data_IF_054734822235
#
_entry.id   IF_054734822235
#
_cell.length_a   1.000
_cell.length_b   1.000
_cell.length_c   1.000
_cell.angle_alpha   90.00
_cell.angle_beta   90.00
_cell.angle_gamma   90.00
#
_symmetry.space_group_name_H-M   'P 1'
#
loop_
_entity.id
_entity.type
_entity.pdbx_description
1 polymer ?
#
# COMPACT_ATOMS: atom_id res chain seq x y z
N UNK A 1 12.71 15.25 -10.41
CA UNK A 1 11.06 15.29 -10.42
C UNK A 1 10.84 16.51 -10.27
N UNK A 2 10.01 17.34 -10.54
CA UNK A 2 9.76 18.53 -9.60
C UNK A 2 8.45 17.99 -8.61
N UNK A 3 8.22 18.20 -7.51
CA UNK A 3 7.03 17.26 -6.83
C UNK A 3 6.28 19.06 -5.98
N UNK A 4 5.04 18.76 -6.46
CA UNK A 4 4.45 20.06 -5.89
C UNK A 4 3.95 20.04 -4.70
N UNK A 5 3.79 21.27 -3.82
CA UNK A 5 3.44 21.29 -2.59
C UNK A 5 1.20 20.40 -2.53
N UNK A 6 1.10 20.77 -3.15
CA UNK A 6 -0.53 19.90 -3.18
C UNK A 6 -0.40 18.32 -3.64
N UNK A 7 0.87 17.57 -4.25
CA UNK A 7 0.87 16.36 -4.45
C UNK A 7 1.66 15.92 -2.91
N UNK A 8 1.99 16.47 -2.18
CA UNK A 8 2.57 16.77 -1.10
C UNK A 8 1.49 16.82 0.00
N UNK A 9 0.50 17.65 0.09
CA UNK A 9 -0.60 17.92 0.86
C UNK A 9 -1.55 16.90 0.40
N UNK A 10 -1.85 16.14 -0.28
CA UNK A 10 -2.82 15.01 -0.64
C UNK A 10 -2.18 13.75 -0.15
N UNK A 11 -1.09 13.95 -0.35
CA UNK A 11 0.45 12.37 0.02
C UNK A 11 0.06 12.57 1.55
N UNK A 12 -0.03 13.59 2.44
CA UNK A 12 0.04 13.20 3.78
C UNK A 12 -1.62 13.43 4.14
N UNK A 13 -2.52 13.69 3.32
CA UNK A 13 -4.47 13.57 3.60
C UNK A 13 -3.96 11.88 3.04
N UNK A 14 -3.74 11.23 2.35
CA UNK A 14 -3.62 10.17 2.32
C UNK A 14 -3.22 8.76 3.47
N UNK A 15 -1.80 9.46 4.05
CA UNK A 15 -1.60 8.72 5.14
C UNK A 15 -2.41 8.95 6.41
N UNK A 16 -2.83 10.22 6.40
CA UNK A 16 -4.20 10.19 7.14
C UNK A 16 -5.18 9.47 7.51
N UNK A 17 -5.42 9.41 5.76
CA UNK A 17 -6.86 8.58 5.81
C UNK A 17 -6.65 6.79 6.09
N UNK A 18 -5.00 6.39 5.73
CA UNK A 18 -4.09 5.15 5.62
C UNK A 18 -4.60 4.76 7.57
N UNK A 19 -4.20 6.00 8.13
CA UNK A 19 -4.33 5.61 9.83
C UNK A 19 -5.53 5.44 10.09
N UNK A 20 -6.39 6.36 9.43
CA UNK A 20 -8.01 6.07 10.14
C UNK A 20 -8.71 4.82 9.61
N UNK A 21 -7.97 4.06 8.87
CA UNK A 21 -8.75 2.73 8.11
C UNK A 21 -7.93 1.77 9.29
N UNK A 22 -8.39 1.55 10.44
CA UNK A 22 -8.30 0.91 11.35
C UNK A 22 -8.57 -0.53 11.38
N UNK A 23 -10.06 -0.70 10.63
CA UNK A 23 -10.40 -2.16 10.62
C UNK A 23 -9.85 -3.01 9.28
N UNK A 24 -8.94 -2.13 8.66
CA UNK A 24 -8.39 -2.43 7.45
C UNK A 24 -7.01 -2.94 7.56
N UNK A 25 -6.18 -4.32 7.02
CA UNK A 25 -4.77 -4.47 7.13
C UNK A 25 -3.80 -3.96 5.95
N UNK A 26 -3.17 -3.24 5.59
CA UNK A 26 -2.59 -3.37 4.95
C UNK A 26 -1.31 -3.92 4.79
N UNK A 27 -1.50 -4.29 2.99
CA UNK A 27 -0.78 -5.50 2.52
C UNK A 27 0.62 -4.75 1.37
N UNK A 28 1.21 -5.34 1.79
CA UNK A 28 2.65 -4.61 0.58
C UNK A 28 3.43 -5.47 -0.30
N UNK A 29 4.46 -6.10 -1.16
CA UNK A 29 4.64 -6.62 -1.80
C UNK A 29 6.02 -7.01 -0.94
N UNK A 30 7.03 -5.89 -0.56
CA UNK A 30 8.14 -6.37 0.17
C UNK A 30 8.40 -5.03 1.61
N UNK A 31 9.78 -5.08 1.98
CA UNK A 31 10.00 -4.47 3.15
C UNK A 31 10.30 -2.64 2.81
N UNK A 32 10.92 -2.81 1.88
CA UNK A 32 11.11 -1.34 1.28
C UNK A 32 9.60 -0.23 1.00
N UNK A 33 8.78 -1.38 0.17
CA UNK A 33 7.50 -0.28 0.84
C UNK A 33 7.22 -0.39 2.15
N UNK A 34 7.07 -1.47 2.91
CA UNK A 34 6.76 -0.94 4.58
C UNK A 34 7.77 0.22 4.91
N UNK A 35 8.72 0.29 4.46
CA UNK A 35 9.49 1.31 5.07
C UNK A 35 9.37 2.52 4.57
N UNK A 36 9.44 2.70 3.30
CA UNK A 36 8.60 4.10 2.77
C UNK A 36 7.07 4.65 3.31
N UNK A 37 6.56 3.84 3.71
CA UNK A 37 4.91 4.08 4.17
C UNK A 37 5.39 4.35 5.18
N UNK A 38 6.18 3.65 6.20
CA UNK A 38 6.18 3.99 7.76
C UNK A 38 6.97 5.61 7.71
N UNK A 39 8.04 5.69 7.27
CA UNK A 39 8.96 6.79 6.55
C UNK A 39 7.97 8.05 6.67
N UNK A 40 6.86 7.68 6.13
CA UNK A 40 6.00 9.14 5.75
C UNK A 40 4.88 9.11 6.49
N UNK A 41 4.50 7.89 7.78
CA UNK A 41 3.64 8.22 8.70
C UNK A 41 2.82 7.81 9.50
N UNK A 42 3.22 6.51 8.37
CA UNK A 42 2.04 5.43 8.25
C UNK A 42 2.24 4.80 9.51
N UNK A 43 1.80 4.62 10.78
CA UNK A 43 1.48 4.02 12.08
C UNK A 43 1.59 2.54 12.21
N UNK A 44 0.41 2.53 11.77
CA UNK A 44 -0.25 0.85 12.69
C UNK A 44 0.61 -0.49 11.40
N UNK A 45 0.33 -1.45 11.69
CA UNK A 45 1.18 -2.70 11.56
C UNK A 45 0.98 -3.11 9.61
N UNK A 46 1.87 -3.23 9.51
CA UNK A 46 2.12 -3.49 7.53
C UNK A 46 2.44 -5.02 7.24
N UNK A 47 1.25 -5.61 6.26
CA UNK A 47 1.61 -7.06 6.05
C UNK A 47 3.21 -7.04 5.10
N UNK A 48 4.02 -7.63 4.76
CA UNK A 48 4.53 -8.20 3.48
C UNK A 48 4.58 -9.08 3.19
N UNK A 49 3.72 -8.90 1.85
CA UNK A 49 3.57 -10.36 0.92
C UNK A 49 4.93 -11.08 0.74
N UNK A 50 6.13 -11.04 0.51
CA UNK A 50 7.59 -11.52 0.27
C UNK A 50 7.76 -12.80 1.87
N UNK A 51 7.25 -12.14 3.16
CA UNK A 51 7.25 -12.52 3.99
C UNK A 51 6.24 -14.12 4.87
N UNK A 52 5.43 -14.58 3.79
CA UNK A 52 4.71 -15.48 3.94
C UNK A 52 5.32 -16.64 3.05
N UNK A 53 6.46 -16.54 1.67
CA UNK A 53 6.53 -17.48 1.05
C UNK A 53 5.46 -18.00 -0.12
N UNK A 54 4.73 -17.26 -0.82
CA UNK A 54 3.44 -17.65 -1.04
C UNK A 54 2.25 -17.22 -1.26
N UNK A 55 1.73 -17.12 -2.22
CA UNK A 55 0.10 -17.30 -2.41
C UNK A 55 -1.00 -17.80 -1.00
N UNK A 56 -0.55 -19.22 -0.71
CA UNK A 56 -1.75 -20.03 -0.07
C UNK A 56 -1.35 -19.85 1.15
N UNK A 57 0.27 -19.60 1.61
CA UNK A 57 0.54 -19.09 3.12
C UNK A 57 0.27 -18.23 3.57
N UNK A 58 0.03 -16.79 2.77
CA UNK A 58 -0.62 -15.56 2.91
C UNK A 58 -2.19 -15.66 3.19
N UNK A 59 -2.96 -16.50 2.03
CA UNK A 59 -4.21 -16.37 1.94
C UNK A 59 -4.60 -16.76 3.59
N UNK A 60 -3.76 -17.90 3.83
CA UNK A 60 -4.16 -18.90 5.25
C UNK A 60 -3.56 -17.78 6.07
N UNK A 61 -2.47 -17.08 6.41
CA UNK A 61 -2.71 -16.14 7.34
C UNK A 61 -3.43 -14.61 7.54
N UNK A 62 -4.30 -14.56 6.64
CA UNK A 62 -4.71 -13.04 6.66
C UNK A 62 -6.19 -13.40 6.51
N UNK A 63 -6.64 -14.30 6.59
CA UNK A 63 -8.30 -15.12 6.10
C UNK A 63 -8.99 -14.68 7.53
N UNK A 64 -8.38 -14.34 8.36
CA UNK A 64 -8.62 -14.06 9.81
C UNK A 64 -9.25 -12.27 9.59
N UNK A 65 -8.79 -11.62 8.91
CA UNK A 65 -8.98 -9.97 8.66
C UNK A 65 -10.15 -10.12 7.82
N UNK A 66 -10.77 -8.92 8.33
CA UNK A 66 -12.18 -8.48 7.53
C UNK A 66 -12.15 -8.00 6.19
N UNK A 67 -11.20 -7.12 6.74
CA UNK A 67 -10.55 -5.85 5.01
C UNK A 67 -8.91 -6.08 5.17
N UNK A 68 -8.64 -6.14 3.96
CA UNK A 68 -7.48 -6.01 3.52
C UNK A 68 -7.29 -5.00 2.11
N UNK A 69 -6.25 -3.56 2.90
CA UNK A 69 -6.23 -2.89 1.91
C UNK A 69 -4.86 -3.50 0.81
N UNK A 70 -5.15 -3.62 -0.72
CA UNK A 70 -3.45 -4.24 -1.13
C UNK A 70 -3.17 -2.94 -1.74
N UNK A 71 -1.74 -2.98 -1.91
CA UNK A 71 -0.63 -1.75 -1.56
C UNK A 71 0.59 -2.57 -2.67
N UNK A 72 0.07 -2.97 -3.77
CA UNK A 72 1.35 -4.32 -4.60
C UNK A 72 1.52 -2.66 -5.68
N UNK A 73 2.66 -3.44 -6.83
CA UNK A 73 3.12 -2.44 -7.65
C UNK A 73 2.28 -2.81 -9.13
N UNK A 74 2.11 -1.67 -9.86
CA UNK A 74 1.35 -1.52 -11.11
C UNK A 74 2.08 -2.37 -11.68
N UNK A 75 3.54 -2.85 -11.77
CA UNK A 75 4.04 -3.57 -12.75
C UNK A 75 3.17 -5.20 -13.03
N UNK A 76 3.80 -5.96 -13.96
CA UNK A 76 3.14 -7.31 -14.59
C UNK A 76 2.92 -8.19 -12.58
N UNK A 77 4.17 -8.27 -12.22
CA UNK A 77 4.23 -9.11 -11.11
C UNK A 77 3.27 -8.96 -9.84
N UNK A 78 2.71 -7.21 -9.54
CA UNK A 78 1.94 -7.07 -8.61
C UNK A 78 1.12 -7.03 -9.21
N UNK A 79 0.47 -6.72 -10.43
CA UNK A 79 -1.24 -7.11 -10.85
C UNK A 79 -1.44 -8.75 -10.94
N UNK A 80 -0.73 -9.62 -11.16
CA UNK A 80 -0.53 -11.12 -11.31
C UNK A 80 -0.61 -11.35 -9.54
N UNK A 81 -0.26 -10.85 -8.80
CA UNK A 81 -0.05 -11.14 -7.55
C UNK A 81 -1.44 -10.79 -6.49
N UNK A 82 -1.97 -9.25 -6.94
CA UNK A 82 -3.63 -8.91 -6.83
C UNK A 82 -4.52 -9.72 -7.13
N UNK A 83 -4.95 -10.64 -8.75
CA UNK A 83 -5.42 -11.16 -9.37
C UNK A 83 -5.71 -12.16 -8.53
N UNK A 84 -4.94 -12.77 -7.95
CA UNK A 84 -4.45 -14.32 -7.27
C UNK A 84 -4.85 -13.69 -5.64
N UNK A 85 -4.57 -13.13 -4.94
CA UNK A 85 -5.24 -12.89 -3.56
C UNK A 85 -6.33 -12.03 -3.94
N UNK A 86 -7.54 -11.96 -4.89
CA UNK A 86 -8.62 -11.87 -5.12
C UNK A 86 -8.90 -12.68 -5.14
N UNK A 87 -8.75 -13.78 -6.24
CA UNK A 87 -9.40 -15.09 -6.65
C UNK A 87 -9.72 -15.99 -4.82
N UNK A 88 -8.40 -16.06 -3.99
CA UNK A 88 -7.92 -17.38 -2.70
C UNK A 88 -8.83 -16.29 -2.06
N UNK A 89 -9.14 -15.10 -1.47
CA UNK A 89 -9.44 -14.57 -0.21
C UNK A 89 -11.17 -13.64 -0.64
N UNK A 90 -11.48 -13.24 -1.73
CA UNK A 90 -12.98 -12.38 -2.02
C UNK A 90 -14.11 -12.74 -1.25
N UNK A 91 -14.27 -14.32 -1.27
CA UNK A 91 -15.30 -14.35 -0.62
C UNK A 91 -15.50 -14.23 1.16
N UNK A 92 -14.11 -14.70 1.61
CA UNK A 92 -13.87 -14.56 3.28
C UNK A 92 -13.24 -12.89 3.66
N UNK A 93 -12.98 -11.97 2.65
CA UNK A 93 -12.02 -10.58 3.16
C UNK A 93 -12.42 -10.17 2.16
N UNK A 94 -12.79 -8.79 2.54
CA UNK A 94 -13.09 -7.81 1.32
C UNK A 94 -11.83 -6.91 1.25
N UNK A 95 -11.48 -6.96 -0.46
CA UNK A 95 -10.28 -6.63 -0.45
C UNK A 95 -10.84 -5.26 -1.34
N UNK A 96 -9.65 -4.46 -0.76
CA UNK A 96 -9.87 -2.54 -1.08
C UNK A 96 -8.57 -2.38 -2.11
N UNK A 97 -9.09 -1.88 -3.03
CA UNK A 97 -7.96 -1.04 -4.18
C UNK A 97 -7.74 0.51 -4.20
N UNK A 98 -8.73 0.74 -3.93
CA UNK A 98 -9.37 2.02 -4.04
C UNK A 98 -7.99 3.06 -3.25
N UNK A 99 -7.28 2.86 -2.20
CA UNK A 99 -6.17 3.30 -1.89
C UNK A 99 -4.98 3.17 -2.75
N UNK A 100 -4.92 2.29 -3.34
CA UNK A 100 -3.67 2.30 -4.64
C UNK A 100 -4.21 2.97 -6.18
N UNK A 101 -5.10 3.25 -6.07
CA UNK A 101 -6.15 4.44 -7.13
C UNK A 101 -5.91 5.34 -6.93
N UNK A 102 -6.49 5.61 -5.46
CA UNK A 102 -6.15 7.49 -5.11
C UNK A 102 -4.84 6.95 -5.13
N UNK A 103 -4.27 6.87 -4.48
CA UNK A 103 -2.08 7.21 -4.70
C UNK A 103 -1.34 7.40 -6.05
N UNK A 104 -2.15 6.90 -7.44
CA UNK A 104 -1.67 6.63 -8.49
C UNK A 104 -2.32 7.91 -8.85
N UNK A 105 -3.56 8.22 -8.50
CA UNK A 105 -4.49 9.96 -8.94
C UNK A 105 -3.15 11.04 -7.86
N UNK A 106 -3.18 11.40 -7.12
CA UNK A 106 -2.21 11.93 -5.67
C UNK A 106 -0.86 12.26 -7.25
N UNK A 107 -0.24 11.29 -7.07
CA UNK A 107 1.17 10.92 -7.73
C UNK A 107 1.34 11.45 -9.38
N UNK A 108 -0.06 11.35 -9.87
CA UNK A 108 -0.51 11.51 -11.40
C UNK A 108 0.43 10.58 -12.03
N UNK A 109 0.18 9.34 -11.74
CA UNK A 109 1.12 8.24 -11.93
C UNK A 109 2.53 8.19 -12.49
N UNK A 110 3.37 9.03 -11.74
CA UNK A 110 4.85 9.12 -11.85
C UNK A 110 5.43 8.18 -10.50
N UNK A 111 4.58 7.56 -9.76
CA UNK A 111 5.32 7.09 -8.64
C UNK A 111 3.93 5.27 -8.98
N UNK A 112 4.97 4.48 -9.78
CA UNK A 112 4.91 3.37 -10.05
C UNK A 112 4.81 1.78 -9.17
N UNK A 113 5.99 2.11 -7.92
CA UNK A 113 6.22 1.45 -7.09
C UNK A 113 6.16 1.96 -5.38
N UNK A 114 6.02 1.26 -4.65
CA UNK A 114 5.32 2.22 -3.78
C UNK A 114 6.61 2.54 -2.56
N UNK A 115 8.02 2.14 -3.37
CA UNK A 115 9.10 2.26 -2.88
C UNK A 115 9.61 3.55 -3.17
N UNK A 116 9.45 4.12 -4.23
CA UNK A 116 9.27 5.30 -4.67
C UNK A 116 8.55 6.17 -3.75
N UNK A 117 7.99 6.08 -2.89
CA UNK A 117 7.47 7.25 -2.17
C UNK A 117 8.26 7.84 -0.99
N UNK A 118 9.28 7.10 -0.81
CA UNK A 118 10.71 7.16 -0.19
C UNK A 118 11.55 8.84 -0.89
N UNK A 119 11.29 9.07 -1.85
CA UNK A 119 11.35 10.32 -2.65
C UNK A 119 10.68 11.59 -1.91
N UNK A 120 9.55 11.36 -1.69
CA UNK A 120 8.50 12.50 -0.74
C UNK A 120 9.02 12.75 0.71
N UNK A 121 9.68 11.67 1.34
CA UNK A 121 10.29 11.71 3.00
C UNK A 121 10.71 12.98 3.08
N UNK A 122 12.01 13.50 2.39
CA UNK A 122 12.70 14.59 2.67
C UNK A 122 11.56 15.68 2.72
N UNK A 123 10.21 15.88 1.82
CA UNK A 123 10.19 17.06 1.57
C UNK A 123 8.92 17.26 2.78
N UNK A 124 8.62 15.95 3.19
CA UNK A 124 7.62 15.97 4.56
C UNK A 124 8.31 16.17 5.80
N UNK A 125 9.44 15.41 5.79
CA UNK A 125 9.77 15.84 7.14
C UNK A 125 10.74 17.46 7.42
N UNK A 126 11.05 17.81 5.72
CA UNK A 126 11.28 19.49 6.14
C UNK A 126 10.56 20.67 6.27
N UNK A 127 9.68 20.38 6.23
CA UNK A 127 8.18 21.69 6.86
C UNK A 127 7.61 21.15 7.89
#
# INVERSE_FOLDING_TARGET
MEISYDEVSDLRNFIVSLNLASESMVVVEGKRDSAALKNLGYSQQILEFHRFGGITKFADSVCCHKNLILLFDSDRKGKYLTKRVIEQLERRTRIDLSYKNRLMKITSGKIRAIEELSQYEQILNGY
#
